data_IF_210616926728
#
_entry.id   IF_210616926728
#
_cell.length_a   1.000
_cell.length_b   1.000
_cell.length_c   1.000
_cell.angle_alpha   90.00
_cell.angle_beta   90.00
_cell.angle_gamma   90.00
#
_symmetry.space_group_name_H-M   'P 1'
#
loop_
_entity.id
_entity.type
_entity.pdbx_description
1 polymer ?
#
# COMPACT_ATOMS: atom_id res chain seq x y z
N UNK A 1 -23.69 -21.64 -0.12
CA UNK A 1 -23.38 -20.70 -1.37
C UNK A 1 -23.01 -19.73 -0.35
N UNK A 2 -22.18 -19.65 -0.42
CA UNK A 2 -21.17 -18.48 0.27
C UNK A 2 -20.53 -17.67 -0.73
N UNK A 3 -21.38 -15.68 -0.62
CA UNK A 3 -20.84 -14.77 -0.92
C UNK A 3 -19.47 -14.36 -0.88
N UNK A 4 -18.26 -14.54 -0.91
CA UNK A 4 -17.15 -13.73 -0.74
C UNK A 4 -17.13 -12.05 -0.92
N UNK A 5 -17.58 -11.36 0.01
CA UNK A 5 -17.33 -10.00 -0.26
C UNK A 5 -16.36 -9.30 0.67
N UNK A 6 -15.24 -9.24 0.16
CA UNK A 6 -13.80 -8.73 0.18
C UNK A 6 -12.99 -7.97 -0.58
N UNK A 7 -13.71 -7.37 -2.08
CA UNK A 7 -13.31 -6.45 -2.85
C UNK A 7 -13.55 -5.09 -2.01
N UNK A 8 -12.75 -4.43 -1.14
CA UNK A 8 -13.44 -2.60 -1.35
C UNK A 8 -11.89 -2.38 -0.38
N UNK A 9 -10.95 -1.68 -1.33
CA UNK A 9 -10.38 -0.08 -1.09
C UNK A 9 -9.41 -0.13 0.15
N UNK A 10 -7.54 -0.44 -0.55
CA UNK A 10 -6.25 0.16 -0.03
C UNK A 10 -5.94 0.38 -1.43
N UNK A 11 -6.73 1.90 -1.65
CA UNK A 11 -5.93 2.78 -2.43
C UNK A 11 -6.58 4.29 -1.32
N UNK A 12 -4.77 5.39 -1.15
CA UNK A 12 -4.68 6.20 -0.65
C UNK A 12 -4.32 6.02 1.10
N UNK A 13 -3.11 5.19 1.32
CA UNK A 13 -2.52 5.40 2.31
C UNK A 13 -0.81 5.85 2.14
N UNK A 14 -1.27 7.52 1.89
CA UNK A 14 -0.18 8.62 1.91
C UNK A 14 0.95 7.97 3.25
N UNK A 15 2.25 7.43 3.05
CA UNK A 15 3.17 7.47 3.87
C UNK A 15 3.71 8.21 4.00
N UNK A 16 3.66 8.73 5.55
CA UNK A 16 4.50 9.69 5.80
C UNK A 16 6.06 8.87 7.13
N UNK A 17 6.87 8.91 6.79
CA UNK A 17 7.77 8.70 7.23
C UNK A 17 8.74 8.60 8.71
N UNK A 18 8.17 7.92 9.62
CA UNK A 18 8.65 8.42 10.96
C UNK A 18 9.61 7.95 11.32
N UNK A 19 11.21 9.45 11.46
CA UNK A 19 12.11 9.34 11.38
C UNK A 19 12.41 8.65 12.81
N UNK A 20 13.25 7.86 13.29
CA UNK A 20 13.88 7.72 14.43
C UNK A 20 15.02 8.64 15.11
N UNK A 21 15.09 9.35 15.75
CA UNK A 21 16.45 10.03 16.10
C UNK A 21 17.17 9.54 16.75
N UNK A 22 18.04 9.03 16.73
CA UNK A 22 19.24 8.18 17.84
C UNK A 22 19.26 9.26 19.03
N UNK A 23 19.24 8.96 20.25
CA UNK A 23 19.58 9.64 21.26
C UNK A 23 20.62 9.37 21.93
N UNK A 24 21.54 10.65 21.34
CA UNK A 24 23.25 10.19 22.02
C UNK A 24 23.24 10.49 23.62
N UNK A 25 24.11 9.95 24.02
CA UNK A 25 24.13 10.19 25.69
C UNK A 25 24.92 11.09 26.46
N UNK A 26 24.51 11.91 27.39
CA UNK A 26 25.09 11.86 28.46
C UNK A 26 24.57 12.68 29.42
N UNK A 27 24.69 12.39 31.12
CA UNK A 27 24.30 13.00 31.57
C UNK A 27 25.57 13.35 32.86
N UNK A 28 25.84 14.89 32.71
CA UNK A 28 26.60 15.70 33.40
C UNK A 28 26.04 16.64 34.20
N UNK A 29 25.88 16.22 35.85
CA UNK A 29 25.46 17.41 36.86
C UNK A 29 24.09 17.99 37.12
N UNK A 30 23.78 17.66 38.07
CA UNK A 30 23.08 18.60 38.72
C UNK A 30 22.51 18.34 40.52
N UNK A 31 23.48 18.22 41.41
CA UNK A 31 23.41 18.53 42.99
C UNK A 31 21.93 18.54 43.42
N UNK A 32 21.64 18.42 44.26
CA UNK A 32 20.92 18.39 45.35
C UNK A 32 19.07 18.98 45.13
N UNK A 33 18.42 17.73 45.49
CA UNK A 33 17.81 18.03 45.95
C UNK A 33 17.21 17.16 47.39
N UNK A 34 16.78 17.79 48.73
CA UNK A 34 16.25 17.01 49.66
C UNK A 34 15.20 15.94 49.14
N UNK A 35 15.80 14.25 49.37
CA UNK A 35 14.74 13.77 49.01
C UNK A 35 13.58 13.56 50.11
N UNK A 36 11.84 13.78 49.30
CA UNK A 36 11.10 14.31 50.18
C UNK A 36 10.83 12.71 50.84
N UNK A 37 11.14 12.85 52.21
CA UNK A 37 10.42 11.89 52.88
C UNK A 37 9.07 11.67 52.42
N UNK A 38 8.83 10.48 51.46
CA UNK A 38 7.76 10.17 51.55
C UNK A 38 7.02 9.04 52.51
N UNK A 39 6.63 9.49 53.46
CA UNK A 39 5.92 8.66 54.26
C UNK A 39 4.64 8.78 54.05
N UNK A 40 4.48 8.13 52.57
CA UNK A 40 3.17 7.84 52.08
C UNK A 40 3.47 6.23 51.63
N UNK A 41 4.25 5.77 52.28
CA UNK A 41 4.62 4.35 52.36
C UNK A 41 3.40 3.11 52.58
N UNK A 42 2.93 3.61 53.00
CA UNK A 42 1.47 3.05 53.68
C UNK A 42 0.17 3.09 53.27
N UNK A 43 -0.16 3.21 51.74
CA UNK A 43 -1.64 2.57 51.71
C UNK A 43 -1.46 1.36 50.60
N UNK A 44 -2.08 0.51 51.43
CA UNK A 44 -2.37 -1.09 50.20
C UNK A 44 -2.70 -1.34 49.34
N UNK A 45 -3.75 -0.30 49.42
CA UNK A 45 -4.82 0.31 48.09
C UNK A 45 -4.37 0.84 47.13
N UNK A 46 -3.01 1.58 47.61
CA UNK A 46 -2.74 2.52 45.71
C UNK A 46 -1.78 1.60 45.38
N UNK A 47 -1.15 0.89 46.02
CA UNK A 47 -0.06 -0.69 45.55
C UNK A 47 -0.77 -1.68 45.24
N UNK A 48 -1.99 -2.22 45.24
CA UNK A 48 -3.00 -3.02 44.52
C UNK A 48 -3.60 -2.13 42.85
N UNK A 49 -3.68 -1.19 43.43
CA UNK A 49 -4.00 -0.64 42.21
C UNK A 49 -3.78 -0.65 40.68
N UNK A 50 -2.40 0.12 41.46
CA UNK A 50 -1.03 -0.11 39.74
C UNK A 50 -0.63 -0.91 39.68
N UNK A 51 -0.90 -2.11 40.66
CA UNK A 51 -0.57 -3.58 39.78
C UNK A 51 -1.58 -4.23 38.98
N UNK A 52 -2.82 -4.11 39.37
CA UNK A 52 -3.43 -3.94 38.36
C UNK A 52 -3.80 -3.39 37.18
N UNK A 53 -3.42 -2.58 36.79
CA UNK A 53 -2.91 -1.32 36.02
C UNK A 53 -2.24 -1.52 35.05
N UNK A 54 -0.87 -2.12 35.50
CA UNK A 54 0.21 -3.05 35.03
C UNK A 54 -0.82 -4.06 34.87
N UNK A 55 -0.67 -4.64 35.01
CA UNK A 55 -1.59 -6.05 34.23
C UNK A 55 -3.11 -6.16 33.55
N UNK A 56 -3.21 -5.24 33.39
CA UNK A 56 -4.33 -4.47 32.44
C UNK A 56 -3.30 -4.41 31.28
N UNK A 57 -2.62 -2.99 31.78
CA UNK A 57 -2.03 -2.62 30.22
C UNK A 57 -0.94 -3.76 29.78
N UNK A 58 -0.79 -5.17 30.59
CA UNK A 58 0.50 -6.14 29.76
C UNK A 58 -0.64 -7.29 29.17
N UNK A 59 -2.20 -7.47 30.01
CA UNK A 59 -3.12 -8.16 28.92
C UNK A 59 -3.28 -7.35 27.95
N UNK A 60 -3.80 -6.43 27.49
CA UNK A 60 -4.50 -5.37 26.73
C UNK A 60 -2.90 -5.36 25.67
N UNK A 61 -1.90 -5.36 25.87
CA UNK A 61 -0.38 -5.30 24.57
C UNK A 61 -0.77 -6.63 24.35
N UNK A 62 -0.44 -7.87 24.93
CA UNK A 62 -0.63 -9.07 24.93
C UNK A 62 -1.58 -9.98 24.05
N UNK A 63 -3.23 -9.04 24.29
CA UNK A 63 -4.47 -9.14 22.73
C UNK A 63 -3.88 -8.19 21.79
N UNK A 64 -3.02 -7.64 21.73
CA UNK A 64 -3.08 -6.89 20.53
C UNK A 64 -1.95 -7.29 19.81
N UNK A 65 -0.95 -8.24 20.53
CA UNK A 65 0.23 -8.78 20.07
C UNK A 65 -0.74 -10.34 19.28
N UNK A 66 -1.13 -10.70 20.16
CA UNK A 66 -2.30 -11.94 19.49
C UNK A 66 -2.71 -11.82 18.19
N UNK A 67 -3.39 -10.49 18.38
CA UNK A 67 -4.66 -10.27 17.31
C UNK A 67 -3.36 -10.27 15.88
N UNK A 68 -2.46 -9.12 16.32
CA UNK A 68 -1.66 -9.17 15.17
C UNK A 68 -0.68 -10.64 14.56
N UNK A 69 -0.27 -10.85 15.44
CA UNK A 69 0.22 -12.33 14.88
C UNK A 69 -0.76 -13.31 14.08
N UNK A 70 -2.09 -13.06 14.50
CA UNK A 70 -3.06 -13.86 13.76
C UNK A 70 -3.52 -13.29 13.14
N UNK A 71 -3.34 -11.99 12.37
CA UNK A 71 -3.78 -11.14 10.95
C UNK A 71 -2.20 -11.42 10.10
N UNK A 72 -1.07 -11.73 10.99
CA UNK A 72 -0.41 -11.82 10.10
C UNK A 72 -0.01 -13.54 9.62
N UNK A 73 -0.25 -14.29 10.56
CA UNK A 73 -0.65 -15.68 10.03
C UNK A 73 -1.58 -16.34 8.68
N UNK A 74 -3.20 -15.18 8.49
CA UNK A 74 -3.90 -15.47 8.09
C UNK A 74 -3.38 -14.57 6.61
N UNK A 75 -3.03 -13.57 6.67
CA UNK A 75 -1.81 -12.90 5.29
C UNK A 75 -1.13 -13.44 4.49
N UNK A 76 -0.51 -14.41 5.83
CA UNK A 76 1.11 -15.37 5.09
C UNK A 76 0.42 -16.69 4.22
N UNK A 77 -0.86 -17.14 5.04
CA UNK A 77 -1.41 -18.03 4.10
C UNK A 77 -1.78 -17.36 2.59
N UNK A 78 -2.52 -16.42 2.66
CA UNK A 78 -3.42 -15.99 1.44
C UNK A 78 -2.20 -15.52 0.34
N UNK A 79 -1.10 -15.16 0.80
CA UNK A 79 0.32 -14.81 -0.06
C UNK A 79 0.64 -16.12 -0.43
N UNK A 80 1.04 -16.81 0.78
CA UNK A 80 1.45 -18.31 -0.15
C UNK A 80 0.63 -19.39 -1.24
N UNK A 81 -0.94 -18.64 -0.90
CA UNK A 81 -2.16 -19.43 -2.23
C UNK A 81 -2.26 -18.56 -3.04
N UNK A 82 -1.39 -17.30 -3.07
CA UNK A 82 -1.88 -16.59 -4.51
C UNK A 82 -0.64 -16.56 -5.46
N UNK A 83 -0.80 -17.18 -6.87
CA UNK A 83 0.02 -17.48 -7.58
C UNK A 83 0.54 -15.71 -8.36
N UNK A 84 1.79 -15.61 -8.23
CA UNK A 84 2.53 -14.38 -8.73
C UNK A 84 3.19 -14.52 -10.21
N UNK A 85 2.64 -13.99 -10.98
CA UNK A 85 3.03 -14.05 -12.38
C UNK A 85 3.57 -12.98 -12.95
N UNK A 86 4.65 -13.01 -13.24
CA UNK A 86 5.74 -11.89 -14.23
C UNK A 86 5.82 -11.89 -15.98
N UNK A 87 4.80 -10.77 -16.09
CA UNK A 87 4.76 -10.42 -17.70
C UNK A 87 6.45 -9.57 -18.27
N UNK A 88 6.73 -10.51 -19.32
CA UNK A 88 7.89 -9.35 -19.62
C UNK A 88 7.97 -10.06 -20.93
N UNK A 89 8.59 -8.56 -22.09
CA UNK A 89 8.46 -8.58 -23.45
C UNK A 89 8.59 -6.65 -23.39
N UNK A 90 9.12 -6.71 -25.16
CA UNK A 90 9.28 -5.53 -25.51
C UNK A 90 8.62 -4.49 -25.45
N UNK A 91 8.67 -3.26 -25.63
CA UNK A 91 7.60 -1.98 -25.40
C UNK A 91 6.43 -2.39 -26.94
N UNK A 92 5.33 -2.19 -25.77
CA UNK A 92 4.05 -2.36 -27.05
C UNK A 92 4.04 -4.11 -27.58
N UNK A 93 4.64 -4.76 -27.23
CA UNK A 93 4.32 -6.45 -27.05
C UNK A 93 3.20 -7.17 -26.57
N UNK A 94 2.10 -6.04 -25.96
CA UNK A 94 0.61 -6.37 -25.42
C UNK A 94 0.15 -6.76 -24.29
N UNK A 95 1.95 -6.70 -23.26
CA UNK A 95 1.37 -7.04 -22.01
C UNK A 95 -0.05 -6.39 -21.27
N UNK A 96 -0.30 -4.79 -21.55
CA UNK A 96 -1.26 -4.19 -20.68
C UNK A 96 -2.23 -5.02 -21.72
N UNK A 97 -2.73 -5.71 -22.68
CA UNK A 97 -3.52 -6.22 -23.27
C UNK A 97 -4.03 -7.29 -22.73
N UNK A 98 -3.03 -8.53 -22.32
CA UNK A 98 -3.22 -9.14 -21.43
C UNK A 98 -3.79 -9.79 -20.42
N UNK A 99 -3.31 -8.66 -19.34
CA UNK A 99 -3.85 -8.13 -17.72
C UNK A 99 -5.20 -7.79 -18.46
N UNK A 100 -5.70 -6.52 -19.18
CA UNK A 100 -6.91 -6.34 -19.58
C UNK A 100 -7.83 -7.45 -19.72
N UNK A 101 -7.40 -8.36 -20.68
CA UNK A 101 -8.02 -9.51 -20.45
C UNK A 101 -8.49 -10.26 -19.39
N UNK A 102 -7.13 -10.59 -18.74
CA UNK A 102 -7.41 -11.43 -17.02
C UNK A 102 -8.64 -10.50 -16.36
N UNK A 103 -8.72 -9.46 -16.52
CA UNK A 103 -9.55 -8.17 -15.80
C UNK A 103 -11.32 -8.56 -16.24
N UNK A 104 -11.52 -8.88 -17.67
CA UNK A 104 -12.38 -9.14 -18.12
C UNK A 104 -12.68 -10.32 -17.72
N UNK A 105 -12.15 -11.48 -17.76
CA UNK A 105 -12.41 -12.81 -17.39
C UNK A 105 -12.91 -13.23 -16.27
N UNK A 106 -12.15 -12.88 -15.19
CA UNK A 106 -12.19 -13.13 -13.92
C UNK A 106 -12.50 -12.08 -12.47
N UNK A 107 -12.64 -10.73 -12.90
CA UNK A 107 -13.24 -9.56 -12.31
C UNK A 107 -14.15 -9.21 -12.90
N UNK A 108 -15.16 -8.72 -12.25
CA UNK A 108 -16.14 -8.08 -12.66
C UNK A 108 -16.12 -6.45 -13.85
N UNK A 109 -15.09 -7.33 -14.66
CA UNK A 109 -14.75 -6.23 -15.77
C UNK A 109 -14.66 -4.63 -15.38
N UNK A 110 -14.89 -3.84 -16.30
CA UNK A 110 -14.16 -2.29 -16.25
C UNK A 110 -15.60 -1.57 -15.85
N UNK A 111 -15.43 -0.70 -14.48
CA UNK A 111 -16.65 0.37 -15.05
C UNK A 111 -17.03 1.05 -15.17
N UNK A 112 -18.52 2.25 -15.34
CA UNK A 112 -18.84 2.64 -16.07
C UNK A 112 -17.94 4.27 -16.52
N UNK A 113 -17.21 4.70 -15.02
CA UNK A 113 -15.82 6.08 -15.00
C UNK A 113 -14.99 5.27 -15.86
N UNK A 114 -14.60 3.90 -15.63
CA UNK A 114 -13.26 3.74 -15.96
C UNK A 114 -13.13 3.91 -17.42
N UNK A 115 -14.58 3.49 -18.58
CA UNK A 115 -15.18 3.25 -19.47
C UNK A 115 -15.00 4.65 -19.59
N UNK A 116 -15.89 5.90 -19.54
CA UNK A 116 -15.91 6.76 -19.63
C UNK A 116 -14.79 7.53 -20.01
N UNK A 117 -13.50 7.38 -18.75
CA UNK A 117 -12.27 7.62 -19.50
C UNK A 117 -11.45 7.17 -20.40
N UNK A 118 -11.85 5.44 -20.95
CA UNK A 118 -11.23 5.16 -21.99
C UNK A 118 -11.97 5.88 -23.22
N UNK A 119 -12.93 6.74 -23.26
CA UNK A 119 -13.17 7.05 -24.49
C UNK A 119 -12.17 8.44 -24.86
N UNK A 120 -11.95 8.71 -23.89
CA UNK A 120 -11.01 10.10 -24.18
C UNK A 120 -9.61 9.56 -24.68
N UNK A 121 -8.58 8.51 -24.06
CA UNK A 121 -7.90 7.49 -24.50
C UNK A 121 -7.86 7.55 -26.13
N UNK A 122 -9.04 6.42 -26.44
CA UNK A 122 -9.42 6.57 -28.15
C UNK A 122 -9.66 7.28 -28.49
N UNK A 123 -10.03 8.45 -28.52
CA UNK A 123 -10.11 9.42 -28.99
C UNK A 123 -8.70 9.85 -29.27
N UNK A 124 -8.00 10.33 -28.76
CA UNK A 124 -6.54 10.54 -28.61
C UNK A 124 -5.68 9.44 -29.54
N UNK A 125 -5.85 7.96 -29.60
CA UNK A 125 -5.20 7.13 -29.91
C UNK A 125 -5.88 7.43 -31.55
N UNK A 126 -6.94 7.57 -31.93
CA UNK A 126 -7.45 7.79 -33.53
C UNK A 126 -6.59 8.98 -34.04
N UNK A 127 -6.61 9.94 -33.28
CA UNK A 127 -6.17 10.98 -33.56
C UNK A 127 -4.52 11.30 -34.09
N UNK A 128 -3.64 10.69 -33.07
CA UNK A 128 -2.20 10.49 -33.21
C UNK A 128 -2.18 9.36 -34.61
N UNK A 129 -2.67 8.40 -34.98
CA UNK A 129 -2.60 7.65 -35.96
C UNK A 129 -2.80 8.13 -37.42
N UNK A 130 -4.03 8.84 -37.12
CA UNK A 130 -3.84 9.62 -38.34
C UNK A 130 -3.26 10.27 -38.98
N UNK A 131 -2.99 11.52 -37.75
CA UNK A 131 -1.57 12.02 -37.98
C UNK A 131 -0.27 11.70 -38.57
N UNK A 132 -0.08 10.43 -37.82
CA UNK A 132 1.36 9.66 -37.80
C UNK A 132 0.96 8.97 -39.39
N UNK A 133 0.04 8.72 -39.89
CA UNK A 133 0.27 7.85 -41.44
C UNK A 133 0.14 9.08 -42.15
N UNK A 134 -0.36 10.18 -42.12
CA UNK A 134 -0.52 11.59 -42.87
C UNK A 134 1.10 12.02 -42.96
N UNK A 135 1.72 12.37 -41.77
CA UNK A 135 2.98 12.77 -41.59
C UNK A 135 4.43 11.65 -42.93
N UNK A 136 3.74 10.67 -42.51
CA UNK A 136 4.44 9.58 -43.09
C UNK A 136 3.87 9.28 -44.71
N UNK A 137 2.79 9.69 -44.85
CA UNK A 137 2.68 9.50 -46.56
C UNK A 137 3.39 10.73 -46.97
N UNK A 138 3.31 11.91 -46.48
CA UNK A 138 4.42 12.93 -47.26
C UNK A 138 5.75 12.78 -47.23
N UNK A 139 6.13 12.43 -45.65
CA UNK A 139 7.80 11.91 -46.41
C UNK A 139 8.55 10.61 -47.01
N UNK A 140 7.20 9.60 -47.02
CA UNK A 140 7.61 8.69 -47.86
C UNK A 140 7.20 9.09 -49.37
N UNK A 141 7.34 10.59 -49.91
CA UNK A 141 6.69 10.90 -51.13
C UNK A 141 7.99 10.41 -52.20
N UNK A 142 7.57 9.85 -53.61
CA UNK A 142 8.67 9.29 -54.16
C UNK A 142 9.68 10.15 -54.49
N UNK A 143 10.61 9.06 -53.92
CA UNK A 143 12.32 8.87 -54.06
C UNK A 143 12.37 9.46 -55.76
N UNK A 144 13.03 11.11 -56.29
CA UNK A 144 13.32 11.74 -57.35
C UNK A 144 13.64 10.80 -58.48
N UNK A 145 12.93 10.91 -59.39
CA UNK A 145 13.09 9.91 -60.82
C UNK A 145 14.73 10.45 -61.51
N UNK A 146 15.41 9.35 -61.16
CA UNK A 146 16.81 9.02 -61.54
C UNK A 146 16.61 9.61 -62.88
N UNK A 147 17.91 11.15 -63.31
CA UNK A 147 17.85 10.88 -65.29
C UNK A 147 18.98 12.23 -64.48
#
# INVERSE_FOLDING_TARGET
MGMCHSFRSRLLGSQSARAYTGRSGAPAGLDGESGPTDSSATDPQLRERLLLEERARAKAGEKRSRNIDKSLKAEKREYLQTHRLLLLGAGESGKSTIVKQMRILHVNGFNAEEKKQKIHDIKNNIKEAIETIVTAHDHAGPSSPSS
#
